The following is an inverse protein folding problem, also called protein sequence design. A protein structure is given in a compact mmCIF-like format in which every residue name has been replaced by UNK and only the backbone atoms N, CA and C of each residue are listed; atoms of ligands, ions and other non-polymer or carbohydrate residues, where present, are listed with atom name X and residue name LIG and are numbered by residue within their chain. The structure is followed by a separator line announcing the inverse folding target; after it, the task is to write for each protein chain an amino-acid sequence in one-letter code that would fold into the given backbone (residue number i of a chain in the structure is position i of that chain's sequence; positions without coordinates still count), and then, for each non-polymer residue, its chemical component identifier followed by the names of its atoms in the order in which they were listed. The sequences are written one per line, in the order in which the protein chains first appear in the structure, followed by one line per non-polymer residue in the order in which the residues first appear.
data_IF_539689046225
#
_entry.id   IF_539689046225
#
_cell.length_a   1.000
_cell.length_b   1.000
_cell.length_c   1.000
_cell.angle_alpha   90.00
_cell.angle_beta   90.00
_cell.angle_gamma   90.00
#
_symmetry.space_group_name_H-M   'P 1'
#
loop_
_entity.id
_entity.type
_entity.pdbx_description
1 polymer ?
2 polymer ?
3 water ?
#
# COMPACT_ATOMS: atom_id res chain seq x y z
N UNK A 1 -9.24 6.30 13.73
CA UNK A 1 -7.84 6.37 14.09
C UNK A 1 -7.10 7.42 13.28
N UNK A 2 -5.83 7.67 13.60
CA UNK A 2 -5.08 8.71 12.89
C UNK A 2 -4.69 8.31 11.48
N UNK A 3 -4.92 9.21 10.54
CA UNK A 3 -4.49 9.03 9.17
C UNK A 3 -3.08 9.58 9.06
N UNK A 4 -2.12 8.71 8.81
CA UNK A 4 -0.73 9.13 8.70
C UNK A 4 -0.35 9.31 7.25
N UNK A 5 0.45 10.33 6.97
CA UNK A 5 1.02 10.52 5.65
C UNK A 5 2.43 9.98 5.73
N UNK A 6 2.74 8.98 4.92
CA UNK A 6 4.01 8.26 5.04
C UNK A 6 4.80 8.31 3.75
N UNK A 7 6.05 8.74 3.85
CA UNK A 7 6.92 8.91 2.71
C UNK A 7 7.77 7.66 2.49
N UNK A 8 7.94 7.31 1.22
CA UNK A 8 8.78 6.18 0.82
C UNK A 8 9.54 6.65 -0.42
N UNK A 9 10.83 6.37 -0.49
CA UNK A 9 11.60 6.72 -1.69
C UNK A 9 12.05 5.44 -2.36
N UNK A 10 11.85 5.38 -3.67
CA UNK A 10 12.03 4.17 -4.44
C UNK A 10 12.82 4.46 -5.71
N UNK A 11 13.82 3.62 -6.00
CA UNK A 11 14.45 3.64 -7.32
C UNK A 11 13.57 2.84 -8.27
N UNK A 12 13.70 3.10 -9.57
CA UNK A 12 12.85 2.44 -10.57
C UNK A 12 13.03 0.92 -10.62
N UNK A 13 14.21 0.44 -10.27
CA UNK A 13 14.47 -0.99 -10.30
C UNK A 13 13.98 -1.71 -9.04
N UNK A 14 13.44 -0.94 -8.10
CA UNK A 14 12.93 -1.51 -6.85
C UNK A 14 11.42 -1.59 -6.83
N UNK A 15 10.89 -2.52 -6.04
CA UNK A 15 9.47 -2.52 -5.75
C UNK A 15 9.22 -1.69 -4.51
N UNK A 16 7.95 -1.54 -4.14
CA UNK A 16 7.61 -0.86 -2.90
C UNK A 16 8.07 -1.64 -1.69
N UNK A 17 8.02 -2.96 -1.78
CA UNK A 17 8.37 -3.80 -0.64
C UNK A 17 7.21 -4.01 0.31
N UNK A 18 5.99 -4.02 -0.22
CA UNK A 18 4.82 -4.35 0.57
C UNK A 18 3.98 -5.36 -0.18
N UNK A 19 3.21 -6.14 0.56
CA UNK A 19 2.14 -6.91 -0.05
C UNK A 19 0.81 -6.32 0.40
N UNK A 20 -0.17 -6.36 -0.48
CA UNK A 20 -1.51 -5.88 -0.16
C UNK A 20 -2.56 -6.95 -0.35
N UNK A 21 -3.64 -6.81 0.41
CA UNK A 21 -4.78 -7.71 0.31
C UNK A 21 -6.04 -6.86 0.42
N UNK A 22 -7.21 -7.48 0.35
CA UNK A 22 -8.45 -6.74 0.47
C UNK A 22 -8.88 -6.05 -0.81
N UNK A 23 -9.75 -5.07 -0.67
CA UNK A 23 -10.31 -4.39 -1.83
C UNK A 23 -11.82 -4.46 -1.90
N UNK A 24 -12.39 -3.64 -2.78
CA UNK A 24 -13.83 -3.45 -2.87
C UNK A 24 -14.61 -4.76 -3.03
N UNK A 25 -14.12 -5.67 -3.85
CA UNK A 25 -14.82 -6.94 -4.07
C UNK A 25 -14.91 -7.78 -2.79
N UNK A 26 -14.10 -7.44 -1.79
CA UNK A 26 -14.12 -8.14 -0.50
C UNK A 26 -14.77 -7.32 0.60
N UNK A 27 -15.25 -6.13 0.26
CA UNK A 27 -15.95 -5.29 1.21
C UNK A 27 -15.05 -4.66 2.25
N UNK A 28 -13.75 -4.62 1.97
CA UNK A 28 -12.79 -4.04 2.91
C UNK A 28 -11.82 -3.13 2.17
N UNK A 29 -11.10 -2.27 2.90
CA UNK A 29 -10.10 -1.45 2.21
C UNK A 29 -8.94 -2.28 1.67
N UNK A 30 -8.08 -1.61 0.91
CA UNK A 30 -6.79 -2.16 0.55
C UNK A 30 -5.95 -2.18 1.83
N UNK A 31 -5.50 -3.37 2.23
CA UNK A 31 -4.79 -3.53 3.50
C UNK A 31 -3.40 -4.06 3.28
N UNK A 32 -2.44 -3.56 4.05
CA UNK A 32 -1.08 -4.08 4.00
C UNK A 32 -0.99 -5.41 4.72
N UNK A 33 -0.57 -6.45 4.00
CA UNK A 33 -0.45 -7.78 4.60
C UNK A 33 0.98 -8.16 4.97
N UNK A 34 1.96 -7.50 4.39
CA UNK A 34 3.36 -7.80 4.70
C UNK A 34 4.28 -6.65 4.31
N UNK A 35 5.28 -6.41 5.15
CA UNK A 35 6.37 -5.50 4.83
C UNK A 35 7.59 -6.37 4.57
N UNK A 36 8.21 -6.19 3.40
CA UNK A 36 9.35 -7.05 3.07
C UNK A 36 10.69 -6.52 3.54
N UNK A 37 11.44 -7.36 4.28
CA UNK A 37 12.70 -6.92 4.88
C UNK A 37 13.67 -6.34 3.87
N UNK A 38 14.22 -5.18 4.20
CA UNK A 38 15.28 -4.58 3.41
C UNK A 38 14.84 -3.84 2.17
N UNK A 39 13.55 -3.89 1.85
CA UNK A 39 13.02 -3.17 0.70
C UNK A 39 12.55 -1.76 1.11
N UNK A 40 12.09 -0.94 0.15
CA UNK A 40 11.89 0.47 0.51
C UNK A 40 10.92 0.75 1.67
N UNK A 41 9.79 0.05 1.75
CA UNK A 41 8.87 0.34 2.86
C UNK A 41 9.51 0.06 4.22
N UNK A 42 10.24 -1.05 4.30
CA UNK A 42 10.96 -1.40 5.53
C UNK A 42 12.05 -0.38 5.85
N UNK A 43 12.85 -0.03 4.84
CA UNK A 43 13.96 0.89 5.05
C UNK A 43 13.49 2.29 5.46
N UNK A 44 12.43 2.75 4.79
CA UNK A 44 11.94 4.10 5.01
C UNK A 44 11.05 4.24 6.24
N UNK A 45 10.36 3.16 6.59
CA UNK A 45 9.52 3.13 7.77
C UNK A 45 8.17 3.82 7.65
N UNK A 46 7.33 3.57 8.64
CA UNK A 46 6.06 4.28 8.75
C UNK A 46 4.84 3.49 8.35
N UNK A 47 5.03 2.40 7.62
CA UNK A 47 3.90 1.56 7.20
C UNK A 47 3.87 0.37 8.13
N UNK A 48 2.74 -0.28 8.22
CA UNK A 48 2.80 -1.52 8.94
C UNK A 48 1.68 -2.39 8.47
N UNK A 49 1.71 -3.58 9.00
CA UNK A 49 0.77 -4.60 8.57
C UNK A 49 -0.57 -4.28 9.24
N UNK A 50 -1.65 -4.44 8.49
CA UNK A 50 -2.96 -4.09 8.99
C UNK A 50 -3.38 -2.67 8.71
N UNK A 51 -2.46 -1.86 8.17
CA UNK A 51 -2.83 -0.53 7.70
C UNK A 51 -3.75 -0.61 6.49
N UNK A 52 -4.80 0.20 6.50
CA UNK A 52 -5.59 0.46 5.29
C UNK A 52 -4.91 1.57 4.52
N UNK A 53 -4.69 1.35 3.23
CA UNK A 53 -4.13 2.41 2.38
C UNK A 53 -5.29 3.20 1.80
N UNK A 54 -5.46 4.42 2.29
CA UNK A 54 -6.57 5.28 1.86
C UNK A 54 -6.25 5.98 0.55
N UNK A 55 -4.97 6.29 0.33
CA UNK A 55 -4.56 6.98 -0.89
C UNK A 55 -3.07 6.80 -1.10
N UNK A 56 -2.64 6.95 -2.35
CA UNK A 56 -1.23 6.98 -2.68
C UNK A 56 -0.98 8.09 -3.69
N UNK A 57 -0.05 8.98 -3.39
CA UNK A 57 0.21 10.14 -4.25
C UNK A 57 -1.07 10.89 -4.62
N UNK A 58 -1.98 11.01 -3.67
CA UNK A 58 -3.20 11.77 -3.87
C UNK A 58 -4.30 10.99 -4.55
N UNK A 59 -4.00 9.77 -4.99
CA UNK A 59 -5.00 8.94 -5.68
C UNK A 59 -5.73 8.08 -4.63
N UNK A 60 -7.04 8.27 -4.55
CA UNK A 60 -7.90 7.61 -3.57
C UNK A 60 -8.01 6.12 -3.86
N UNK A 61 -7.71 5.29 -2.86
CA UNK A 61 -7.84 3.83 -2.98
C UNK A 61 -9.02 3.28 -2.16
N UNK A 62 -9.78 4.16 -1.52
CA UNK A 62 -10.83 3.70 -0.61
C UNK A 62 -11.87 2.75 -1.21
N UNK A 63 -12.23 2.96 -2.47
CA UNK A 63 -13.27 2.15 -3.11
C UNK A 63 -12.74 1.38 -4.32
N UNK A 64 -11.45 1.07 -4.31
CA UNK A 64 -10.82 0.34 -5.41
C UNK A 64 -10.91 -1.16 -5.23
N UNK A 65 -11.12 -1.86 -6.34
CA UNK A 65 -10.96 -3.30 -6.37
C UNK A 65 -9.48 -3.63 -6.25
N UNK A 66 -9.18 -4.85 -5.83
CA UNK A 66 -7.80 -5.26 -5.62
C UNK A 66 -6.89 -4.98 -6.83
N UNK A 67 -7.30 -5.44 -8.01
CA UNK A 67 -6.44 -5.30 -9.19
C UNK A 67 -6.22 -3.85 -9.58
N UNK A 68 -7.24 -3.02 -9.37
CA UNK A 68 -7.15 -1.58 -9.63
C UNK A 68 -6.09 -0.93 -8.72
N UNK A 69 -6.08 -1.34 -7.46
CA UNK A 69 -5.10 -0.82 -6.51
C UNK A 69 -3.70 -1.30 -6.88
N UNK A 70 -3.58 -2.55 -7.33
CA UNK A 70 -2.29 -3.07 -7.77
C UNK A 70 -1.75 -2.23 -8.93
N UNK A 71 -2.61 -1.91 -9.89
CA UNK A 71 -2.20 -1.07 -11.02
C UNK A 71 -1.72 0.30 -10.55
N UNK A 72 -2.55 1.00 -9.79
CA UNK A 72 -2.18 2.33 -9.32
C UNK A 72 -0.88 2.32 -8.51
N UNK A 73 -0.80 1.43 -7.54
CA UNK A 73 0.38 1.35 -6.69
C UNK A 73 1.64 1.04 -7.49
N UNK A 74 1.52 0.11 -8.44
CA UNK A 74 2.66 -0.33 -9.23
C UNK A 74 3.19 0.76 -10.18
N UNK A 75 2.36 1.76 -10.45
CA UNK A 75 2.74 2.84 -11.36
C UNK A 75 3.40 4.05 -10.68
N UNK A 76 3.42 4.07 -9.35
CA UNK A 76 4.06 5.17 -8.65
C UNK A 76 5.57 5.01 -8.64
N UNK A 77 6.28 6.13 -8.72
CA UNK A 77 7.73 6.11 -8.85
C UNK A 77 8.38 7.19 -8.00
N UNK A 78 9.58 6.90 -7.50
CA UNK A 78 10.39 7.90 -6.84
C UNK A 78 9.94 8.22 -5.43
N UNK A 79 9.57 9.48 -5.21
CA UNK A 79 9.11 9.94 -3.91
C UNK A 79 7.61 9.71 -3.83
N UNK A 80 7.20 8.78 -2.97
CA UNK A 80 5.82 8.32 -2.93
C UNK A 80 5.20 8.57 -1.55
N UNK A 81 4.02 9.17 -1.53
CA UNK A 81 3.33 9.48 -0.28
C UNK A 81 2.09 8.62 -0.12
N UNK A 82 2.06 7.83 0.94
CA UNK A 82 0.89 7.03 1.29
C UNK A 82 0.09 7.76 2.36
N UNK A 83 -1.22 7.60 2.34
CA UNK A 83 -2.06 7.99 3.46
C UNK A 83 -2.70 6.71 3.98
N UNK A 84 -2.41 6.38 5.23
CA UNK A 84 -2.81 5.10 5.82
C UNK A 84 -3.47 5.29 7.17
N UNK A 85 -4.33 4.36 7.53
CA UNK A 85 -4.89 4.32 8.88
C UNK A 85 -4.88 2.85 9.34
N UNK A 86 -4.38 2.61 10.54
CA UNK A 86 -4.40 1.26 11.09
C UNK A 86 -5.83 0.84 11.42
N UNK A 87 -6.22 -0.36 10.99
CA UNK A 87 -7.57 -0.88 11.24
C UNK A 87 -7.58 -2.10 12.16
N UNK B 4 -10.34 -15.75 1.62
CA UNK B 4 -10.93 -15.59 0.29
C UNK B 4 -10.38 -14.37 -0.45
N UNK B 5 -9.29 -13.79 0.06
CA UNK B 5 -8.76 -12.54 -0.49
C UNK B 5 -7.48 -12.73 -1.32
N UNK B 6 -7.37 -12.01 -2.42
CA UNK B 6 -6.14 -11.97 -3.16
C UNK B 6 -5.04 -11.31 -2.33
N UNK B 7 -3.81 -11.64 -2.63
CA UNK B 7 -2.67 -11.02 -1.97
C UNK B 7 -1.56 -10.81 -2.98
N UNK B 8 -1.09 -9.56 -3.11
CA UNK B 8 -0.14 -9.22 -4.17
C UNK B 8 1.08 -8.48 -3.65
N UNK B 9 2.26 -8.98 -3.99
CA UNK B 9 3.51 -8.30 -3.67
C UNK B 9 3.82 -7.18 -4.66
N UNK B 10 4.17 -6.01 -4.13
CA UNK B 10 4.43 -4.82 -4.93
C UNK B 10 5.80 -4.24 -4.62
#
# INVERSE_FOLDING_TARGET
GPIRKVLLLKEDHEGLGISITGGKEHGVPILISEIHPGQPADRXGGLHVGDAILAVNGVNLRDTKHKEAVTILSQQRGEIEFEVVYV
ANSRWQDTRL
#
